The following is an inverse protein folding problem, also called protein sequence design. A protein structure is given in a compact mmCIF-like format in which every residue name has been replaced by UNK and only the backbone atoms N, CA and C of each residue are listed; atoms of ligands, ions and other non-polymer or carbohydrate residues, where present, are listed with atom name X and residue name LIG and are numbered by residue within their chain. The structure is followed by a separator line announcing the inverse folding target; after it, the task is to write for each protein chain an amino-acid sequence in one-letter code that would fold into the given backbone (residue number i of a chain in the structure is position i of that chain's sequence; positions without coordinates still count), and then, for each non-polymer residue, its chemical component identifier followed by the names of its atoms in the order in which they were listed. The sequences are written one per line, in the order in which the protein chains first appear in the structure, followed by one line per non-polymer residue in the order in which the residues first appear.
data_IF_057074528325
#
_entry.id   IF_057074528325
#
_cell.length_a   1.000
_cell.length_b   1.000
_cell.length_c   1.000
_cell.angle_alpha   90.00
_cell.angle_beta   90.00
_cell.angle_gamma   90.00
#
_symmetry.space_group_name_H-M   'P 1'
#
loop_
_entity.id
_entity.type
_entity.pdbx_description
1 polymer ?
#
# COMPACT_ATOMS: atom_id res chain seq x y z
N UNK A 1 -14.46 28.25 -0.80
CA UNK A 1 -14.97 27.00 -2.24
C UNK A 1 -13.80 25.83 -2.76
N UNK A 2 -13.80 25.01 -2.49
CA UNK A 2 -13.18 23.67 -2.83
C UNK A 2 -12.34 23.47 -4.11
N UNK A 3 -11.41 24.10 -4.15
CA UNK A 3 -10.34 24.34 -5.11
C UNK A 3 -10.55 22.92 -5.79
N UNK A 4 -10.78 22.54 -7.11
CA UNK A 4 -9.93 21.07 -7.53
C UNK A 4 -8.49 21.95 -8.08
N UNK A 5 -7.35 20.94 -7.92
CA UNK A 5 -6.01 21.52 -8.40
C UNK A 5 -6.26 20.51 -9.71
N UNK A 6 -6.06 21.43 -10.74
CA UNK A 6 -5.11 21.08 -12.40
C UNK A 6 -4.19 20.63 -11.67
N UNK A 7 -3.22 19.63 -11.93
CA UNK A 7 -2.04 18.84 -11.59
C UNK A 7 -2.25 18.06 -13.01
N UNK A 8 -1.68 18.28 -13.76
CA UNK A 8 -0.95 16.93 -14.68
C UNK A 8 -0.62 15.60 -14.21
N UNK A 9 -0.45 15.05 -14.84
CA UNK A 9 0.04 13.22 -14.04
C UNK A 9 1.26 13.59 -14.26
N UNK A 10 2.13 13.34 -12.50
CA UNK A 10 3.49 13.84 -12.17
C UNK A 10 3.82 12.12 -13.06
N UNK A 11 4.55 11.64 -14.27
CA UNK A 11 5.15 10.45 -14.44
C UNK A 11 6.21 9.91 -13.82
N UNK A 12 6.08 9.64 -12.61
CA UNK A 12 7.37 9.20 -11.55
C UNK A 12 6.48 8.16 -10.68
N UNK A 13 6.14 7.22 -11.04
CA UNK A 13 5.60 6.04 -10.28
C UNK A 13 5.82 4.53 -10.83
N UNK A 14 7.13 4.60 -11.04
CA UNK A 14 7.32 2.79 -11.58
C UNK A 14 8.46 2.50 -10.74
N UNK A 15 8.28 2.34 -9.29
CA UNK A 15 9.56 1.48 -8.29
C UNK A 15 8.83 0.58 -7.70
N UNK A 16 8.43 -0.82 -8.12
CA UNK A 16 8.60 -1.84 -7.80
C UNK A 16 8.60 -2.26 -6.19
N UNK A 17 7.16 -2.52 -5.69
CA UNK A 17 7.06 -3.39 -4.62
C UNK A 17 7.14 -4.71 -5.11
N UNK A 18 8.45 -5.35 -4.90
CA UNK A 18 8.07 -6.72 -5.08
C UNK A 18 9.04 -7.21 -4.20
N UNK A 19 8.11 -7.29 -3.04
CA UNK A 19 8.84 -8.41 -1.68
C UNK A 19 8.81 -9.58 -1.64
N UNK A 20 9.25 -10.21 -3.22
CA UNK A 20 9.75 -11.48 -3.16
C UNK A 20 11.16 -11.39 -2.56
N UNK A 21 11.53 -12.32 -1.75
CA UNK A 21 12.93 -12.78 -1.52
C UNK A 21 13.61 -13.27 -2.79
N UNK A 22 14.49 -12.61 -2.86
CA UNK A 22 15.38 -12.52 -4.10
C UNK A 22 16.47 -13.80 -3.95
N UNK A 23 15.83 -14.79 -4.20
CA UNK A 23 16.72 -16.00 -4.03
C UNK A 23 18.03 -15.58 -4.94
N UNK A 24 19.22 -15.43 -4.03
CA UNK A 24 20.64 -15.49 -4.93
C UNK A 24 20.61 -16.36 -6.17
N UNK A 25 20.87 -15.57 -7.45
CA UNK A 25 21.21 -16.31 -8.61
C UNK A 25 22.00 -17.80 -8.04
N UNK A 26 21.19 -18.88 -7.95
CA UNK A 26 22.34 -19.94 -7.77
C UNK A 26 23.01 -20.68 -8.92
N UNK A 27 24.27 -20.46 -9.11
CA UNK A 27 24.99 -20.69 -10.28
C UNK A 27 24.88 -22.22 -10.86
N UNK A 28 23.59 -22.49 -11.25
CA UNK A 28 23.33 -23.97 -11.41
C UNK A 28 23.50 -25.10 -10.30
N UNK A 29 23.13 -24.53 -9.05
CA UNK A 29 23.47 -25.18 -7.84
C UNK A 29 22.21 -25.56 -7.73
N UNK A 30 22.09 -26.92 -7.21
CA UNK A 30 20.12 -27.24 -6.05
C UNK A 30 20.26 -26.42 -4.95
N UNK A 31 19.42 -25.54 -4.76
CA UNK A 31 19.12 -25.74 -2.99
C UNK A 31 18.44 -26.50 -2.40
N UNK A 32 19.29 -26.48 -1.09
CA UNK A 32 19.09 -27.53 -0.23
C UNK A 32 18.50 -26.44 0.97
N UNK A 33 17.57 -26.73 1.37
CA UNK A 33 16.83 -25.19 2.36
C UNK A 33 16.56 -25.80 3.86
N UNK A 34 17.25 -25.33 5.07
CA UNK A 34 16.80 -25.36 6.01
C UNK A 34 16.64 -24.76 7.17
N UNK A 35 16.08 -24.71 8.02
CA UNK A 35 15.99 -23.90 9.01
C UNK A 35 17.29 -23.52 9.88
N UNK A 36 17.86 -22.48 10.32
CA UNK A 36 18.91 -21.95 10.92
C UNK A 36 19.06 -22.64 12.56
N UNK A 37 19.70 -23.91 13.00
CA UNK A 37 19.65 -24.58 14.19
C UNK A 37 21.06 -23.59 14.95
N UNK A 38 21.91 -24.31 14.21
CA UNK A 38 23.51 -23.64 15.25
C UNK A 38 24.55 -23.00 13.81
N UNK A 39 25.66 -22.95 14.35
CA UNK A 39 26.98 -22.34 13.41
C UNK A 39 27.03 -23.79 13.07
N UNK A 40 27.72 -24.77 14.43
CA UNK A 40 28.08 -25.95 14.91
C UNK A 40 27.37 -27.18 13.66
N UNK A 41 25.61 -27.32 13.68
CA UNK A 41 25.17 -27.90 12.63
C UNK A 41 25.13 -27.64 11.46
N UNK A 42 25.36 -26.11 10.36
CA UNK A 42 25.41 -25.64 9.41
C UNK A 42 26.94 -25.99 9.16
N UNK A 43 27.98 -25.87 9.74
CA UNK A 43 29.16 -26.55 9.75
C UNK A 43 29.45 -27.79 9.75
N UNK A 44 28.62 -28.79 10.39
CA UNK A 44 28.86 -30.35 10.06
C UNK A 44 28.13 -30.88 8.86
N UNK A 45 27.07 -30.43 8.48
CA UNK A 45 26.16 -30.33 7.04
C UNK A 45 27.20 -30.33 6.00
N UNK A 46 27.77 -28.95 5.97
CA UNK A 46 29.02 -28.26 4.64
C UNK A 46 29.95 -29.22 4.69
N UNK A 47 30.25 -29.78 5.90
CA UNK A 47 31.87 -30.90 5.75
C UNK A 47 31.40 -32.17 5.51
N UNK A 48 29.67 -32.25 5.42
CA UNK A 48 29.42 -33.48 5.22
C UNK A 48 29.18 -33.67 3.66
N UNK A 49 28.86 -32.44 3.19
CA UNK A 49 28.66 -32.37 1.74
C UNK A 49 29.58 -32.06 1.00
N UNK A 50 31.17 -31.91 1.43
CA UNK A 50 31.93 -31.60 1.00
C UNK A 50 33.13 -33.06 0.85
N UNK A 51 32.62 -34.02 1.94
CA UNK A 51 33.04 -35.32 2.10
C UNK A 51 32.15 -36.33 1.09
N UNK A 52 31.43 -35.96 0.87
CA UNK A 52 30.17 -36.71 -0.34
C UNK A 52 30.90 -36.24 -2.09
N UNK A 53 31.53 -34.90 -2.00
CA UNK A 53 31.86 -34.76 -2.89
C UNK A 53 30.43 -33.66 -3.80
N UNK A 54 29.69 -33.02 -3.05
CA UNK A 54 28.68 -32.66 -3.54
C UNK A 54 28.15 -31.03 -3.27
N UNK A 55 29.47 -30.33 -2.93
CA UNK A 55 29.61 -29.02 -2.65
C UNK A 55 29.75 -28.33 -3.41
N UNK A 56 29.89 -28.61 -5.48
CA UNK A 56 29.55 -27.91 -6.29
C UNK A 56 27.98 -28.55 -6.88
N UNK A 57 27.54 -28.49 -6.47
CA UNK A 57 26.22 -29.35 -6.68
C UNK A 57 24.93 -28.79 -5.80
N UNK A 58 25.32 -28.57 -4.90
CA UNK A 58 24.47 -28.14 -3.81
C UNK A 58 24.60 -26.99 -3.18
N UNK A 59 24.17 -26.04 -3.09
CA UNK A 59 23.85 -25.02 -2.05
C UNK A 59 23.05 -24.62 -0.84
N UNK A 60 23.52 -24.64 0.41
CA UNK A 60 22.77 -24.72 1.60
C UNK A 60 22.56 -23.49 1.88
N UNK A 61 20.76 -23.21 1.64
CA UNK A 61 19.99 -22.24 2.20
C UNK A 61 19.96 -21.80 3.66
N UNK A 62 20.53 -21.48 5.07
CA UNK A 62 20.28 -21.28 5.98
C UNK A 62 19.07 -20.24 5.77
N UNK A 63 17.75 -20.80 6.73
CA UNK A 63 16.77 -19.68 6.50
C UNK A 63 16.68 -19.37 8.23
N UNK A 64 16.96 -18.16 8.97
CA UNK A 64 17.11 -17.65 9.62
C UNK A 64 15.23 -18.15 10.76
N UNK A 65 15.69 -18.10 11.62
CA UNK A 65 14.43 -18.43 12.26
C UNK A 65 13.73 -17.31 12.78
N UNK A 66 12.62 -17.12 12.46
CA UNK A 66 11.30 -16.10 12.21
C UNK A 66 11.65 -15.04 13.54
N UNK A 67 11.98 -13.89 13.42
CA UNK A 67 12.55 -13.41 14.37
C UNK A 67 11.21 -12.61 15.34
N UNK A 68 10.98 -12.04 16.58
CA UNK A 68 9.86 -11.72 17.24
C UNK A 68 9.04 -11.23 16.82
N UNK A 69 9.06 -10.63 15.71
CA UNK A 69 7.71 -9.89 14.70
C UNK A 69 7.28 -10.83 14.19
N UNK A 70 7.58 -12.12 13.36
CA UNK A 70 7.10 -13.10 12.77
C UNK A 70 6.34 -14.12 14.09
N UNK A 71 7.23 -14.18 15.00
CA UNK A 71 6.48 -15.40 15.96
C UNK A 71 5.47 -14.93 16.75
N UNK A 72 5.76 -13.30 17.36
CA UNK A 72 4.42 -12.38 18.17
C UNK A 72 2.96 -12.02 17.30
N UNK A 73 3.46 -11.81 16.34
CA UNK A 73 2.47 -11.43 15.30
C UNK A 73 2.13 -12.64 14.71
N UNK A 74 1.69 -14.05 14.97
CA UNK A 74 0.87 -15.13 14.90
C UNK A 74 -0.65 -14.30 14.83
N UNK A 75 -1.07 -13.06 15.11
CA UNK A 75 -2.46 -12.21 14.76
C UNK A 75 -2.43 -11.64 13.36
N UNK A 76 -2.85 -12.19 12.49
CA UNK A 76 -2.90 -11.19 11.29
C UNK A 76 -4.34 -9.88 12.09
N UNK A 77 -4.50 -9.91 13.31
CA UNK A 77 -5.30 -9.24 14.00
C UNK A 77 -4.98 -7.61 13.39
N UNK A 78 -3.91 -7.40 13.23
CA UNK A 78 -3.12 -6.53 12.42
C UNK A 78 -3.05 -6.24 10.94
N UNK A 79 -3.04 -7.07 10.44
CA UNK A 79 -3.06 -7.07 8.66
C UNK A 79 -4.57 -6.57 8.47
N UNK A 80 -4.76 -5.35 8.21
CA UNK A 80 -5.60 -4.65 8.09
C UNK A 80 -6.35 -5.01 6.65
N UNK A 81 -6.89 -6.34 6.90
CA UNK A 81 -8.26 -7.00 5.40
C UNK A 81 -8.97 -5.76 5.29
N UNK A 82 -8.87 -5.46 3.79
CA UNK A 82 -10.40 -4.56 3.98
C UNK A 82 -11.70 -5.72 3.68
N UNK A 83 -12.31 -5.10 4.66
CA UNK A 83 -14.19 -6.44 4.92
C UNK A 83 -14.74 -4.78 4.42
N UNK A 84 -14.39 -3.86 3.95
CA UNK A 84 -15.67 -3.04 3.28
C UNK A 84 -15.66 -3.16 1.88
N UNK A 85 -17.32 -3.44 1.54
CA UNK A 85 -17.56 -4.34 0.49
C UNK A 85 -17.66 -2.89 -0.60
N UNK A 86 -17.22 -3.18 -1.83
CA UNK A 86 -16.80 -2.12 -2.61
C UNK A 86 -16.05 -1.03 -2.20
N UNK A 87 -15.18 -1.46 -1.49
CA UNK A 87 -13.86 -0.38 -1.21
C UNK A 87 -13.36 0.49 -2.69
N UNK A 88 -13.48 1.62 -2.44
CA UNK A 88 -12.98 2.54 -3.95
C UNK A 88 -11.61 2.63 -3.51
N UNK A 89 -10.89 2.47 -2.52
CA UNK A 89 -9.50 3.19 -1.73
C UNK A 89 -8.30 1.67 -2.26
N UNK A 90 -8.87 0.54 -1.40
CA UNK A 90 -7.74 -0.50 -1.61
C UNK A 90 -7.67 -1.04 -2.93
N UNK A 91 -8.19 -0.97 -4.18
CA UNK A 91 -7.67 -1.52 -5.06
C UNK A 91 -6.97 -0.62 -5.89
N UNK A 92 -6.98 0.27 -5.54
CA UNK A 92 -5.78 1.32 -5.97
C UNK A 92 -4.66 1.43 -5.39
N UNK A 93 -4.39 1.42 -3.80
CA UNK A 93 -3.90 1.54 -2.85
C UNK A 93 -3.53 0.36 -2.42
N UNK A 94 -2.63 0.32 -0.83
CA UNK A 94 -2.56 -0.73 -0.35
C UNK A 94 -3.63 -1.43 0.50
N UNK A 95 -3.42 -2.76 0.54
CA UNK A 95 -4.65 -3.64 1.39
C UNK A 95 -4.56 -2.86 2.70
N UNK A 96 -5.62 -2.70 3.49
CA UNK A 96 -6.17 -1.96 4.62
C UNK A 96 -5.50 -0.46 4.67
N UNK A 97 -5.16 0.30 3.68
CA UNK A 97 -5.25 1.48 3.67
C UNK A 97 -6.17 2.31 4.17
N UNK A 98 -7.81 1.87 4.16
CA UNK A 98 -8.58 2.44 3.67
C UNK A 98 -8.88 2.35 5.04
N UNK A 99 -8.78 2.06 5.92
CA UNK A 99 -9.02 1.97 7.59
C UNK A 99 -7.61 2.96 8.30
N UNK A 100 -7.62 3.22 7.44
CA UNK A 100 -6.12 4.14 7.79
C UNK A 100 -6.80 5.83 8.76
N UNK A 101 -6.53 6.45 9.67
CA UNK A 101 -6.83 7.43 9.98
C UNK A 101 -5.48 8.52 10.29
N UNK A 102 -5.69 9.57 9.96
CA UNK A 102 -4.57 10.82 10.18
C UNK A 102 -3.63 10.84 9.16
N UNK A 103 -5.05 10.67 7.78
CA UNK A 103 -3.91 10.64 6.70
C UNK A 103 -4.50 12.20 5.75
N UNK A 104 -3.60 12.54 4.92
CA UNK A 104 -3.53 13.15 3.78
C UNK A 104 -4.00 12.49 2.52
N UNK A 105 -5.17 12.44 1.87
CA UNK A 105 -5.25 11.51 0.69
C UNK A 105 -5.90 12.03 -0.46
N UNK A 106 -5.68 11.59 -1.85
CA UNK A 106 -6.23 12.30 -2.89
C UNK A 106 -7.48 11.31 -3.42
N UNK A 107 -8.92 11.76 -4.52
CA UNK A 107 -9.30 11.62 -5.04
C UNK A 107 -9.10 12.13 -6.32
N UNK A 108 -8.97 10.48 -6.78
CA UNK A 108 -9.40 11.19 -8.81
C UNK A 108 -10.25 11.28 -9.75
N UNK A 109 -10.72 11.83 -10.20
CA UNK A 109 -11.82 11.17 -11.37
C UNK A 109 -11.35 10.78 -12.73
N UNK A 110 -12.00 9.16 -12.72
CA UNK A 110 -11.53 8.71 -13.92
C UNK A 110 -11.66 8.91 -15.13
N UNK A 111 -12.51 9.90 -15.24
CA UNK A 111 -12.85 10.53 -16.55
C UNK A 111 -12.78 11.68 -16.99
N UNK A 112 -12.25 12.77 -16.44
CA UNK A 112 -11.34 13.37 -16.53
C UNK A 112 -9.82 13.63 -16.05
N UNK A 113 -9.36 13.30 -15.18
CA UNK A 113 -8.58 12.72 -14.31
C UNK A 113 -7.73 14.15 -13.29
N UNK A 114 -9.08 14.85 -13.03
CA UNK A 114 -9.00 16.13 -11.89
C UNK A 114 -8.73 15.44 -10.66
N UNK A 115 -8.38 15.90 -10.13
CA UNK A 115 -7.68 15.43 -8.85
C UNK A 115 -8.53 16.66 -7.18
N UNK A 116 -8.79 15.84 -6.42
CA UNK A 116 -8.98 16.44 -5.20
C UNK A 116 -8.33 15.76 -4.00
N UNK A 117 -7.30 16.64 -3.14
CA UNK A 117 -6.85 16.58 -2.18
C UNK A 117 -7.38 17.25 -0.69
N UNK A 118 -7.33 16.19 0.13
CA UNK A 118 -7.95 16.48 1.51
C UNK A 118 -7.37 15.35 2.40
N UNK A 119 -7.39 15.97 3.72
CA UNK A 119 -7.35 15.37 5.23
C UNK A 119 -8.40 14.96 5.83
N UNK A 120 -7.86 13.73 6.43
CA UNK A 120 -9.02 13.24 7.18
C UNK A 120 -8.43 12.47 8.62
N UNK A 121 -8.75 13.44 10.17
CA UNK A 121 -8.57 12.73 11.42
C UNK A 121 -9.05 10.79 11.46
N UNK A 122 -10.17 10.56 10.24
CA UNK A 122 -11.30 9.70 10.75
C UNK A 122 -10.35 8.57 9.24
N UNK A 123 -10.59 7.46 9.81
CA UNK A 123 -10.70 6.51 9.28
C UNK A 123 -11.02 6.66 7.49
N UNK A 124 -10.10 6.46 6.08
CA UNK A 124 -9.99 7.17 4.87
C UNK A 124 -11.17 6.54 4.47
N UNK A 125 -11.69 5.57 4.72
CA UNK A 125 -13.10 4.73 3.84
C UNK A 125 -14.72 5.83 4.63
N UNK A 126 -14.55 5.98 5.49
CA UNK A 126 -15.62 6.80 5.79
C UNK A 126 -15.54 8.55 5.21
N UNK A 127 -14.68 8.88 5.01
CA UNK A 127 -14.14 9.91 4.62
C UNK A 127 -14.92 9.88 2.83
N UNK A 128 -14.39 9.26 2.36
CA UNK A 128 -14.71 8.65 0.97
C UNK A 128 -15.96 8.65 1.20
N UNK A 129 -16.98 7.47 1.54
CA UNK A 129 -18.09 6.90 1.48
C UNK A 129 -18.72 9.03 1.69
N UNK A 130 -18.51 9.77 2.72
CA UNK A 130 -19.25 11.05 2.53
C UNK A 130 -19.28 11.46 1.39
N UNK A 131 -17.88 11.47 0.74
CA UNK A 131 -17.48 12.11 -0.58
C UNK A 131 -18.14 11.44 -1.83
N UNK A 132 -18.27 9.99 -1.98
CA UNK A 132 -18.98 9.23 -2.78
C UNK A 132 -20.81 9.97 -2.84
N UNK A 133 -21.36 9.89 -1.45
CA UNK A 133 -22.66 10.57 -0.97
C UNK A 133 -22.71 11.55 -1.76
N UNK A 134 -22.05 12.50 -0.97
CA UNK A 134 -22.22 14.15 -2.14
C UNK A 134 -22.07 14.11 -3.60
N UNK A 135 -21.21 13.14 -3.96
CA UNK A 135 -21.73 12.80 -5.51
C UNK A 135 -22.55 12.05 -5.92
N UNK A 136 -22.92 11.14 -5.67
CA UNK A 136 -24.59 10.86 -5.84
C UNK A 136 -25.69 11.85 -5.77
N UNK A 137 -25.75 12.69 -4.99
CA UNK A 137 -26.78 13.29 -4.94
C UNK A 137 -26.60 14.56 -5.42
N UNK A 138 -24.99 14.90 -6.36
CA UNK A 138 -25.03 16.53 -6.81
C UNK A 138 -25.13 17.38 -5.84
N UNK A 139 -24.59 17.13 -4.94
CA UNK A 139 -24.55 18.57 -3.56
C UNK A 139 -23.06 19.48 -4.06
N UNK A 140 -23.33 21.00 -4.29
CA UNK A 140 -22.62 21.49 -4.51
C UNK A 140 -21.70 21.93 -3.88
N UNK A 141 -22.03 21.67 -2.52
CA UNK A 141 -21.23 21.70 -1.25
C UNK A 141 -20.33 21.05 -1.44
N UNK A 142 -20.28 20.11 -1.72
CA UNK A 142 -19.07 19.08 -1.90
C UNK A 142 -18.20 19.01 -3.16
N UNK A 143 -17.19 18.84 -2.97
CA UNK A 143 -16.49 18.75 -3.78
C UNK A 143 -16.66 17.37 -4.85
N UNK A 144 -16.57 16.51 -4.99
CA UNK A 144 -17.14 15.42 -5.88
C UNK A 144 -18.89 15.92 -6.77
N UNK A 145 -19.70 16.75 -5.89
CA UNK A 145 -20.88 16.47 -5.93
C UNK A 145 -21.06 18.32 -6.92
N UNK A 146 -20.03 19.22 -6.65
CA UNK A 146 -19.59 20.19 -7.70
C UNK A 146 -18.80 19.90 -8.72
N UNK A 147 -17.98 18.95 -8.89
CA UNK A 147 -17.13 18.51 -10.06
C UNK A 147 -18.33 17.57 -10.83
N UNK A 148 -19.39 17.25 -10.05
CA UNK A 148 -20.24 16.16 -11.58
C UNK A 148 -21.23 17.18 -11.99
N UNK A 149 -21.45 18.26 -11.64
CA UNK A 149 -22.25 19.14 -12.24
C UNK A 149 -21.54 20.34 -13.25
N UNK A 150 -20.87 20.61 -12.57
CA UNK A 150 -19.49 21.31 -13.27
C UNK A 150 -18.27 21.16 -14.53
N UNK A 151 -17.93 20.02 -14.15
CA UNK A 151 -17.04 19.10 -15.28
C UNK A 151 -17.48 17.92 -16.04
N UNK A 152 -18.96 17.28 -15.77
CA UNK A 152 -19.60 16.56 -16.12
C UNK A 152 -20.72 16.95 -16.70
N UNK A 153 -21.63 18.10 -16.46
CA UNK A 153 -23.09 18.12 -16.74
C UNK A 153 -24.31 17.26 -16.17
N UNK A 154 -23.81 17.24 -14.80
CA UNK A 154 -24.64 15.62 -13.97
C UNK A 154 -24.13 14.14 -14.46
N UNK A 155 -23.72 13.92 -15.71
CA UNK A 155 -23.10 12.75 -15.86
C UNK A 155 -22.44 12.47 -14.70
N UNK A 156 -22.57 10.71 -14.39
CA UNK A 156 -21.96 10.42 -13.48
C UNK A 156 -20.39 9.89 -13.72
N UNK A 157 -19.67 9.48 -12.62
CA UNK A 157 -18.09 9.17 -13.62
C UNK A 157 -17.47 8.24 -12.42
N UNK A 158 -16.40 7.83 -12.76
CA UNK A 158 -15.66 6.74 -11.66
C UNK A 158 -14.51 7.71 -10.77
N UNK A 159 -14.30 7.12 -9.32
CA UNK A 159 -13.34 7.51 -8.44
C UNK A 159 -11.86 6.34 -8.77
N UNK A 160 -10.91 7.37 -8.35
CA UNK A 160 -10.30 6.50 -7.34
C UNK A 160 -10.07 6.99 -6.43
N UNK A 161 -8.94 6.28 -5.00
CA UNK A 161 -8.33 7.34 -4.06
C UNK A 161 -7.21 6.43 -3.13
N UNK A 162 -6.28 7.50 -3.25
CA UNK A 162 -5.28 6.61 -2.23
C UNK A 162 -4.50 7.67 -1.53
N UNK A 163 -3.92 7.29 -0.54
CA UNK A 163 -2.96 7.85 0.46
C UNK A 163 -2.02 8.60 0.20
N UNK A 164 -1.62 9.81 0.20
CA UNK A 164 -0.66 10.56 0.21
C UNK A 164 0.60 10.12 1.01
N UNK A 165 -0.07 10.60 2.49
CA UNK A 165 0.81 10.80 3.69
C UNK A 165 -0.09 10.30 4.78
N UNK A 166 0.62 10.22 5.99
CA UNK A 166 0.01 9.52 7.20
C UNK A 166 0.77 10.84 8.17
N UNK A 167 -0.60 11.44 8.87
CA UNK A 167 0.50 12.70 9.82
C UNK A 167 -0.47 12.66 10.83
N UNK A 168 -0.42 12.40 12.37
CA UNK A 168 -1.35 12.37 13.22
C UNK A 168 -1.64 13.53 14.12
N UNK A 169 -0.99 14.25 14.09
CA UNK A 169 -1.10 15.26 14.63
C UNK A 169 -1.74 16.59 13.43
N UNK A 170 -3.22 17.18 13.72
CA UNK A 170 -3.90 17.84 12.90
C UNK A 170 -3.28 19.08 12.37
N UNK A 171 -2.39 19.70 13.33
CA UNK A 171 -1.55 21.30 12.57
C UNK A 171 -0.31 20.62 11.57
N UNK A 172 0.01 19.58 11.83
CA UNK A 172 1.49 19.20 10.75
C UNK A 172 0.22 18.68 9.85
N UNK A 173 -0.53 17.54 9.98
CA UNK A 173 -1.17 17.25 8.87
C UNK A 173 -2.05 18.24 8.01
N UNK A 174 -2.45 19.38 8.26
CA UNK A 174 -3.08 20.84 7.81
C UNK A 174 -1.66 21.71 6.90
N UNK A 175 -0.40 21.26 7.79
CA UNK A 175 0.61 21.54 6.71
C UNK A 175 0.57 21.11 6.01
N UNK A 176 0.70 19.42 5.68
CA UNK A 176 0.81 18.44 5.32
C UNK A 176 0.25 18.48 3.52
N UNK A 177 -1.06 18.75 4.01
CA UNK A 177 -2.32 18.67 2.88
C UNK A 177 -2.15 19.84 2.36
N UNK A 178 -1.47 20.84 2.74
CA UNK A 178 -1.25 22.64 1.87
C UNK A 178 0.16 22.71 1.19
N UNK A 179 0.82 21.62 1.52
CA UNK A 179 2.17 21.22 0.20
C UNK A 179 1.70 20.28 -0.57
N UNK A 180 0.65 19.65 -0.54
CA UNK A 180 -0.21 18.61 -1.87
C UNK A 180 -0.56 19.66 -2.26
N UNK A 181 -0.90 20.68 -2.28
CA UNK A 181 -2.33 21.36 -2.97
C UNK A 181 -1.46 23.31 -3.94
#
# INVERSE_FOLDING_TARGET
MATYILRPPTGDEMRSLTTDRVVPSLNGKIPFIEPFVSDEVSTSIRKCLRRSGLENLIAIIDVPPYNLKHRLVRNRLYDRSCTTPNCVVCPNGKEGDCTIAGVVYKITCCSCGEEYIGETSRPLYVRIKEHVEGKVRSRVSSALGAHRVESHYGADFEITAAVLARESQTPARKTLEALWI
#
